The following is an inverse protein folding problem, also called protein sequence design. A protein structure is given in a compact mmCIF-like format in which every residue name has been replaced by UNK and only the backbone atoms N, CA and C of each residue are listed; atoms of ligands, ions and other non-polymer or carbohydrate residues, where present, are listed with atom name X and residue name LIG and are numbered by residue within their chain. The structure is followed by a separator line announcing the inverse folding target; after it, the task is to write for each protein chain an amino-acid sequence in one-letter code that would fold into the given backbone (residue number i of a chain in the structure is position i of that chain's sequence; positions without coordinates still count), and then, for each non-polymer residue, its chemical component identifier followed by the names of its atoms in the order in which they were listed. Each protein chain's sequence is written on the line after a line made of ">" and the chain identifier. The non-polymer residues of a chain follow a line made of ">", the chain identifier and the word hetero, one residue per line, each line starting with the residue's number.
data_IF_689041504635
#
_entry.id   IF_689041504635
#
_cell.length_a   1.000
_cell.length_b   1.000
_cell.length_c   1.000
_cell.angle_alpha   90.00
_cell.angle_beta   90.00
_cell.angle_gamma   90.00
#
_symmetry.space_group_name_H-M   'P 1'
#
loop_
_entity.id
_entity.type
_entity.pdbx_description
1 polymer ?
#
# COMPACT_ATOMS: atom_id res chain seq x y z
N UNK A 1 -16.67 -18.05 8.37
CA UNK A 1 -16.58 -16.94 7.24
C UNK A 1 -15.36 -17.60 6.87
N UNK A 2 -15.66 -17.20 5.26
CA UNK A 2 -14.49 -16.98 4.46
C UNK A 2 -13.60 -15.47 4.29
N UNK A 3 -12.39 -15.72 4.68
CA UNK A 3 -11.86 -14.40 4.49
C UNK A 3 -10.33 -13.81 6.04
N UNK A 4 -11.19 -14.54 7.14
CA UNK A 4 -10.33 -15.08 8.20
C UNK A 4 -9.16 -15.19 7.99
N UNK A 5 -8.01 -14.62 7.71
CA UNK A 5 -6.41 -15.60 7.89
C UNK A 5 -5.70 -14.96 9.19
N UNK A 6 -5.32 -16.26 10.00
CA UNK A 6 -4.42 -15.46 10.72
C UNK A 6 -3.00 -15.78 10.33
N UNK A 7 -2.49 -14.56 10.61
CA UNK A 7 -1.17 -13.84 10.16
C UNK A 7 -0.62 -14.29 11.52
N UNK A 8 0.64 -15.23 11.78
CA UNK A 8 1.11 -15.46 12.76
C UNK A 8 1.78 -14.60 13.46
N UNK A 9 2.15 -13.06 12.91
CA UNK A 9 3.31 -12.31 13.14
C UNK A 9 3.87 -10.96 12.15
N UNK A 10 3.80 -10.02 12.67
CA UNK A 10 4.85 -8.87 11.87
C UNK A 10 5.51 -9.43 10.78
N UNK A 11 5.57 -9.14 9.84
CA UNK A 11 5.99 -9.43 8.53
C UNK A 11 6.20 -10.76 7.57
N UNK A 12 5.17 -11.33 8.25
CA UNK A 12 5.19 -12.91 7.53
C UNK A 12 3.86 -12.78 6.09
N UNK A 13 3.14 -11.64 5.89
CA UNK A 13 1.97 -11.51 4.91
C UNK A 13 2.39 -9.97 4.44
N UNK A 14 2.32 -9.24 3.47
CA UNK A 14 2.50 -7.72 2.74
C UNK A 14 1.42 -7.66 2.25
N UNK A 15 0.34 -6.77 2.29
CA UNK A 15 -0.34 -6.60 1.58
C UNK A 15 -0.36 -5.22 0.50
N UNK A 16 -0.51 -4.91 -0.88
CA UNK A 16 -0.70 -4.22 -1.60
C UNK A 16 -1.75 -3.33 -1.97
N UNK A 17 -1.77 -2.21 -1.56
CA UNK A 17 -3.28 -1.13 -2.09
C UNK A 17 -2.94 -0.41 -2.93
N UNK A 18 -4.10 -0.37 -3.85
CA UNK A 18 -3.56 1.13 -4.34
C UNK A 18 -4.97 2.15 -4.47
N UNK A 19 -4.53 3.32 -3.89
CA UNK A 19 -5.47 4.51 -3.47
C UNK A 19 -5.50 5.02 -5.09
N UNK A 20 -7.14 4.80 -5.46
CA UNK A 20 -7.37 5.18 -7.06
C UNK A 20 -8.18 6.76 -7.27
N UNK A 21 -8.35 7.57 -5.41
CA UNK A 21 -9.39 8.46 -5.42
C UNK A 21 -8.67 9.50 -6.28
N UNK A 22 -7.16 10.23 -6.25
CA UNK A 22 -6.62 10.70 -6.96
C UNK A 22 -6.32 10.69 -8.21
N UNK A 23 -7.09 9.70 -9.05
CA UNK A 23 -7.05 9.72 -10.36
C UNK A 23 -7.24 10.69 -11.35
N UNK A 24 -8.13 11.21 -11.07
CA UNK A 24 -8.45 12.84 -12.15
C UNK A 24 -7.22 13.69 -11.85
N UNK A 25 -6.47 13.39 -11.08
CA UNK A 25 -5.05 14.65 -10.70
C UNK A 25 -3.78 13.80 -11.48
N UNK A 26 -3.88 12.73 -12.36
CA UNK A 26 -2.76 11.64 -12.43
C UNK A 26 -1.48 11.45 -10.98
N UNK A 27 -2.61 11.41 -9.95
CA UNK A 27 -1.97 10.43 -8.87
C UNK A 27 -2.10 9.78 -8.65
N UNK A 28 -1.75 8.39 -8.37
CA UNK A 28 -1.50 6.80 -7.99
C UNK A 28 -0.62 6.98 -6.65
N UNK A 29 -1.19 6.57 -5.98
CA UNK A 29 -0.40 6.30 -4.36
C UNK A 29 -0.72 4.50 -4.62
N UNK A 30 0.19 4.16 -3.96
CA UNK A 30 0.69 2.38 -3.51
C UNK A 30 1.14 2.59 -1.70
N UNK A 31 -0.08 1.40 -1.53
CA UNK A 31 0.61 1.43 0.12
C UNK A 31 1.26 -0.28 0.28
N UNK A 32 2.35 -0.29 0.50
CA UNK A 32 2.63 -1.59 1.35
C UNK A 32 2.08 -1.52 3.16
N UNK A 33 1.13 -2.46 3.45
CA UNK A 33 0.73 -2.71 4.51
C UNK A 33 1.00 -3.87 5.25
N UNK A 34 1.67 -4.20 6.41
CA UNK A 34 1.79 -5.26 7.09
C UNK A 34 0.73 -5.99 7.85
N UNK A 35 0.07 -7.10 6.95
CA UNK A 35 -0.89 -7.64 6.48
C UNK A 35 -1.54 -7.95 8.72
N UNK A 36 -0.46 -8.08 9.48
CA UNK A 36 -0.91 -8.36 10.99
C UNK A 36 -1.21 -7.51 11.89
N UNK A 37 -0.58 -6.26 11.61
CA UNK A 37 -0.93 -5.24 12.21
C UNK A 37 -1.89 -4.11 11.66
N UNK A 38 -1.71 -4.35 10.12
CA UNK A 38 -3.07 -2.98 9.91
C UNK A 38 -2.02 -2.34 8.89
N UNK A 39 -0.80 -2.04 10.08
CA UNK A 39 0.29 -0.83 9.64
C UNK A 39 0.68 -0.23 8.31
N UNK A 40 0.54 0.60 7.70
CA UNK A 40 1.18 1.14 6.62
C UNK A 40 2.65 1.34 6.80
N UNK A 41 3.73 0.25 5.91
CA UNK A 41 5.29 0.38 6.59
C UNK A 41 5.57 0.93 5.06
N UNK A 42 5.24 1.18 3.96
CA UNK A 42 5.72 1.99 3.02
C UNK A 42 4.72 2.95 1.91
N UNK A 43 4.97 4.43 1.10
CA UNK A 43 4.20 4.31 0.24
C UNK A 43 5.24 4.85 -0.93
N UNK A 44 4.21 4.67 -1.87
CA UNK A 44 4.62 4.97 -3.11
C UNK A 44 3.81 6.08 -4.15
N UNK A 45 4.24 6.97 -4.67
CA UNK A 45 3.58 8.00 -5.26
C UNK A 45 4.29 8.17 -6.51
N UNK A 46 3.42 7.76 -7.66
CA UNK A 46 3.45 8.06 -9.12
C UNK A 46 2.60 9.09 -9.27
N UNK A 47 3.21 9.76 -10.43
CA UNK A 47 2.34 11.17 -10.89
C UNK A 47 2.57 10.43 -12.56
N UNK A 48 1.41 10.68 -13.15
CA UNK A 48 1.54 10.53 -14.64
C UNK A 48 2.19 11.87 -15.24
N UNK A 49 3.12 11.49 -15.12
CA UNK A 49 4.32 13.03 -16.06
C UNK A 49 5.77 12.87 -15.51
N UNK A 50 5.72 12.06 -14.14
CA UNK A 50 7.22 12.45 -13.49
C UNK A 50 6.84 11.29 -12.59
N UNK A 51 8.08 10.19 -12.39
CA UNK A 51 8.35 9.23 -11.41
C UNK A 51 8.87 9.68 -10.27
N UNK A 52 8.79 10.13 -9.15
CA UNK A 52 8.76 10.16 -7.75
C UNK A 52 8.94 9.20 -6.39
N UNK A 53 10.37 8.87 -6.01
CA UNK A 53 10.64 8.06 -5.26
C UNK A 53 10.97 8.41 -4.05
N UNK A 54 9.80 8.36 -2.77
CA UNK A 54 10.16 9.13 -1.61
C UNK A 54 10.17 7.39 -0.89
N UNK A 55 11.24 7.56 -0.28
CA UNK A 55 11.58 6.65 1.35
C UNK A 55 11.77 7.70 2.35
N UNK A 56 10.54 7.15 2.90
CA UNK A 56 11.00 7.71 4.59
C UNK A 56 11.78 6.74 5.35
#
# INVERSE_FOLDING_TARGET
>A
NKGEYIIPGPDYIWLINRYNKLSPFSINIYTYINAYSRAIIWIYISILNYIFYLVV
#
